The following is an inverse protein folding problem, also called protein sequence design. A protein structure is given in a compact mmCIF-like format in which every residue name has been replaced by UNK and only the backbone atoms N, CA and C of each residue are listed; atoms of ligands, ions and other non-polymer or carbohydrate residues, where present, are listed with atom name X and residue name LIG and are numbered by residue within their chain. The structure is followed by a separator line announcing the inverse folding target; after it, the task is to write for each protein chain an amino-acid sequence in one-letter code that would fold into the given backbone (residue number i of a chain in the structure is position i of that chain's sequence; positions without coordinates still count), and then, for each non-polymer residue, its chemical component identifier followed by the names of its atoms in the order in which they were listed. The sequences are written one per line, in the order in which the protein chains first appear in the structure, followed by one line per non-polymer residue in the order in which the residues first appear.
data_IF_450231161702
#
_entry.id   IF_450231161702
#
_cell.length_a   1.000
_cell.length_b   1.000
_cell.length_c   1.000
_cell.angle_alpha   90.00
_cell.angle_beta   90.00
_cell.angle_gamma   90.00
#
_symmetry.space_group_name_H-M   'P 1'
#
loop_
_entity.id
_entity.type
_entity.pdbx_description
1 polymer ?
#
# COMPACT_ATOMS: atom_id res chain seq x y z
N UNK A 1 23.15 -18.24 48.12
CA UNK A 1 23.61 -18.86 46.92
C UNK A 1 22.24 -19.63 46.30
N UNK A 2 21.56 -20.67 46.77
CA UNK A 2 20.30 -21.04 46.14
C UNK A 2 18.89 -20.68 45.69
N UNK A 3 18.49 -19.29 46.11
CA UNK A 3 17.85 -18.54 45.47
C UNK A 3 18.19 -18.12 43.90
N UNK A 4 19.25 -17.49 44.07
CA UNK A 4 19.74 -17.43 42.57
C UNK A 4 19.53 -18.27 41.50
N UNK A 5 20.28 -19.75 42.17
CA UNK A 5 20.13 -20.69 40.89
C UNK A 5 18.75 -21.11 40.47
N UNK A 6 17.59 -21.06 41.93
CA UNK A 6 16.54 -21.61 41.46
C UNK A 6 15.86 -19.92 40.27
N UNK A 7 16.35 -19.20 40.39
CA UNK A 7 15.82 -17.54 39.63
C UNK A 7 16.40 -18.00 37.85
N UNK A 8 17.72 -18.39 37.91
CA UNK A 8 18.13 -19.03 36.78
C UNK A 8 17.89 -20.29 36.18
N UNK A 9 17.34 -21.03 36.96
CA UNK A 9 16.66 -22.16 36.10
C UNK A 9 15.38 -22.13 35.74
N UNK A 10 14.27 -20.70 36.44
CA UNK A 10 13.12 -20.86 35.81
C UNK A 10 13.40 -19.59 34.68
N UNK A 11 14.65 -19.20 34.34
CA UNK A 11 14.61 -18.48 33.31
C UNK A 11 15.61 -19.18 32.14
N UNK A 12 16.13 -20.60 32.35
CA UNK A 12 16.18 -21.62 31.01
C UNK A 12 14.51 -22.06 30.69
N UNK A 13 13.57 -22.17 31.49
CA UNK A 13 12.07 -22.72 31.37
C UNK A 13 11.30 -21.65 30.21
N UNK A 14 11.77 -20.79 30.00
CA UNK A 14 10.90 -20.17 28.58
C UNK A 14 11.56 -19.40 27.37
N UNK A 15 12.67 -20.22 26.95
CA UNK A 15 12.93 -20.78 25.88
C UNK A 15 11.52 -21.50 24.95
N UNK A 16 10.43 -20.83 24.60
CA UNK A 16 10.24 -21.42 23.73
C UNK A 16 10.92 -22.14 22.38
N UNK A 17 10.95 -23.47 22.71
CA UNK A 17 11.57 -24.40 21.82
C UNK A 17 10.53 -24.21 20.42
N UNK A 18 11.25 -24.04 19.18
CA UNK A 18 10.81 -24.32 17.92
C UNK A 18 10.20 -25.78 17.99
N UNK A 19 8.97 -26.03 18.71
CA UNK A 19 8.84 -28.08 18.21
C UNK A 19 7.46 -27.81 17.27
N UNK A 20 8.52 -28.50 16.52
CA UNK A 20 7.70 -29.20 15.19
C UNK A 20 7.02 -30.48 16.18
N UNK A 21 5.41 -30.68 15.37
CA UNK A 21 4.93 -31.86 15.77
C UNK A 21 5.95 -32.86 15.42
N UNK A 22 5.87 -33.89 16.48
CA UNK A 22 6.35 -35.12 16.61
C UNK A 22 5.44 -36.55 15.64
N UNK A 23 6.61 -37.13 14.98
CA UNK A 23 5.77 -38.17 14.70
C UNK A 23 4.24 -39.14 14.96
N UNK A 24 4.12 -38.61 16.50
CA UNK A 24 3.16 -39.64 17.03
C UNK A 24 1.55 -38.28 17.29
N UNK A 25 2.42 -37.25 17.08
CA UNK A 25 1.46 -36.11 17.45
C UNK A 25 0.81 -36.06 15.98
N UNK A 26 1.79 -36.08 14.82
CA UNK A 26 0.92 -36.42 13.69
C UNK A 26 0.18 -37.56 12.94
N UNK A 27 0.66 -38.43 13.68
CA UNK A 27 -0.51 -40.32 13.47
C UNK A 27 -1.62 -39.52 14.53
N UNK A 28 -1.75 -38.96 15.11
CA UNK A 28 -2.99 -38.75 15.87
C UNK A 28 -3.60 -37.51 15.56
N UNK A 29 -3.82 -36.58 14.47
CA UNK A 29 -3.69 -35.48 14.35
C UNK A 29 -4.46 -36.06 13.27
N UNK A 30 -3.43 -37.06 12.00
CA UNK A 30 -4.10 -37.39 10.71
C UNK A 30 -5.13 -38.41 11.10
N UNK A 31 -4.95 -39.22 11.77
CA UNK A 31 -6.41 -40.76 12.89
C UNK A 31 -7.89 -39.48 12.57
N UNK A 32 -7.29 -38.12 13.56
CA UNK A 32 -9.09 -37.06 14.12
C UNK A 32 -9.26 -36.67 12.18
N UNK A 33 -8.51 -35.81 11.82
CA UNK A 33 -8.82 -35.29 10.10
C UNK A 33 -9.59 -36.35 9.51
N UNK A 34 -9.01 -37.52 8.92
CA UNK A 34 -9.66 -38.87 8.77
C UNK A 34 -10.74 -39.79 8.91
N UNK A 35 -11.05 -39.08 10.21
CA UNK A 35 -12.34 -40.00 10.59
C UNK A 35 -13.76 -39.73 10.27
N UNK A 36 -14.08 -40.42 10.03
CA UNK A 36 -15.89 -39.77 9.34
C UNK A 36 -16.52 -39.43 10.14
N UNK A 37 -16.39 -39.55 11.72
CA UNK A 37 -16.84 -39.10 12.71
C UNK A 37 -16.56 -37.62 13.17
N UNK A 38 -15.64 -37.09 12.85
CA UNK A 38 -14.82 -36.27 13.57
C UNK A 38 -15.90 -34.53 13.18
N UNK A 39 -15.86 -34.49 14.38
CA UNK A 39 -17.10 -33.10 14.55
C UNK A 39 -15.91 -31.50 13.31
N UNK A 40 -16.34 -30.87 13.15
CA UNK A 40 -15.95 -28.98 12.79
C UNK A 40 -15.14 -28.80 13.87
N UNK A 41 -15.62 -28.84 15.11
CA UNK A 41 -14.95 -28.30 16.57
C UNK A 41 -13.30 -29.15 16.52
N UNK A 42 -13.85 -30.23 16.12
CA UNK A 42 -12.09 -31.54 16.30
C UNK A 42 -11.17 -31.27 15.32
N UNK A 43 -11.59 -31.20 13.77
CA UNK A 43 -10.97 -30.39 12.44
C UNK A 43 -10.39 -29.13 13.36
N UNK A 44 -11.16 -28.01 13.01
CA UNK A 44 -10.74 -26.55 13.72
C UNK A 44 -9.71 -26.44 14.74
N UNK A 45 -9.93 -27.54 15.93
CA UNK A 45 -8.92 -27.54 17.07
C UNK A 45 -7.71 -28.34 16.54
N UNK A 46 -7.42 -28.95 15.64
CA UNK A 46 -6.56 -29.62 15.28
C UNK A 46 -5.59 -29.07 14.21
N UNK A 47 -6.14 -27.83 13.66
CA UNK A 47 -6.25 -26.81 12.33
C UNK A 47 -5.51 -25.83 13.05
N UNK A 48 -5.73 -25.60 14.40
CA UNK A 48 -5.09 -24.77 15.52
C UNK A 48 -4.12 -24.91 16.06
N UNK A 49 -4.16 -25.84 16.67
CA UNK A 49 -2.59 -26.98 16.67
C UNK A 49 -1.52 -26.72 15.29
N UNK A 50 -1.86 -27.22 14.59
CA UNK A 50 -0.81 -27.44 13.74
C UNK A 50 -0.31 -26.08 13.99
N UNK A 51 -1.58 -24.74 13.40
CA UNK A 51 -0.91 -23.86 12.66
C UNK A 51 -0.09 -22.97 13.82
N UNK A 52 -0.45 -23.29 15.44
CA UNK A 52 0.60 -22.50 16.25
C UNK A 52 2.02 -23.17 16.42
N UNK A 53 2.10 -24.18 15.66
CA UNK A 53 3.66 -24.96 16.09
C UNK A 53 4.37 -24.46 14.50
N UNK A 54 3.56 -24.69 13.61
CA UNK A 54 4.33 -24.35 12.29
C UNK A 54 4.04 -22.73 12.21
N UNK A 55 3.69 -21.77 12.82
CA UNK A 55 3.83 -20.38 12.37
C UNK A 55 4.67 -19.45 12.81
N UNK A 56 5.92 -19.78 13.38
CA UNK A 56 7.52 -19.72 13.31
C UNK A 56 8.39 -20.07 12.15
N UNK A 57 7.82 -21.39 11.39
CA UNK A 57 8.21 -21.79 10.68
C UNK A 57 8.22 -20.70 9.11
N UNK A 58 6.62 -20.56 9.18
CA UNK A 58 6.11 -19.39 8.35
C UNK A 58 6.82 -17.90 8.02
N UNK A 59 7.06 -17.44 9.58
CA UNK A 59 7.83 -16.04 9.77
C UNK A 59 9.31 -16.23 9.48
N UNK A 60 9.92 -17.56 9.71
CA UNK A 60 11.23 -17.63 8.90
C UNK A 60 11.15 -17.70 7.86
N UNK A 61 10.28 -18.37 7.20
CA UNK A 61 10.62 -18.21 5.79
C UNK A 61 10.20 -17.02 5.49
N UNK A 62 9.40 -15.94 5.69
CA UNK A 62 9.18 -14.50 5.53
C UNK A 62 10.63 -13.96 5.59
N UNK A 63 11.31 -13.82 6.65
CA UNK A 63 12.28 -13.44 7.08
C UNK A 63 13.46 -13.73 5.83
N UNK A 64 13.76 -15.22 5.52
CA UNK A 64 14.65 -15.23 4.49
C UNK A 64 13.99 -14.79 3.19
N UNK A 65 12.85 -15.33 2.92
CA UNK A 65 12.49 -13.88 1.75
C UNK A 65 12.82 -12.79 1.59
N UNK A 66 12.10 -12.13 2.33
CA UNK A 66 12.77 -10.85 2.40
C UNK A 66 14.16 -10.13 2.57
N UNK A 67 15.38 -11.19 3.17
CA UNK A 67 16.31 -10.58 3.35
C UNK A 67 16.89 -11.64 1.38
N UNK A 68 16.58 -12.55 1.12
CA UNK A 68 16.41 -12.60 -0.74
C UNK A 68 16.06 -11.65 -0.97
N UNK A 69 14.96 -11.21 -1.30
CA UNK A 69 14.55 -9.86 -2.02
C UNK A 69 14.60 -8.88 -1.84
N UNK A 70 15.79 -7.96 -0.98
CA UNK A 70 15.81 -7.35 -0.26
C UNK A 70 15.53 -6.33 -1.15
N UNK A 71 15.56 -5.71 -2.50
CA UNK A 71 15.90 -4.48 -2.93
C UNK A 71 14.33 -4.41 -3.39
N UNK A 72 13.38 -5.44 -3.33
CA UNK A 72 12.20 -5.47 -4.05
C UNK A 72 11.03 -5.54 -2.83
N UNK A 73 11.65 -6.49 -1.91
CA UNK A 73 10.85 -6.01 -0.08
C UNK A 73 11.36 -4.71 0.30
N UNK A 74 11.79 -3.85 -0.17
CA UNK A 74 12.47 -2.79 0.97
C UNK A 74 11.28 -2.01 2.05
N UNK A 75 10.07 -1.64 1.01
CA UNK A 75 9.27 -0.69 1.53
C UNK A 75 8.54 -1.60 2.14
N UNK A 76 8.10 -2.97 1.86
CA UNK A 76 7.19 -4.13 2.70
C UNK A 76 7.90 -4.16 4.12
N UNK A 77 7.14 -3.88 5.02
CA UNK A 77 7.07 -3.98 6.44
C UNK A 77 7.41 -5.86 6.42
N UNK A 78 8.32 -6.01 7.60
CA UNK A 78 8.52 -7.86 8.02
C UNK A 78 7.24 -7.78 7.98
N UNK A 79 6.37 -7.45 9.19
CA UNK A 79 5.32 -8.06 9.72
C UNK A 79 4.03 -8.25 8.87
N UNK A 80 4.01 -7.55 7.51
CA UNK A 80 2.86 -7.52 6.24
C UNK A 80 3.55 -8.97 5.46
N UNK A 81 4.59 -9.22 5.13
CA UNK A 81 5.22 -10.47 4.65
C UNK A 81 4.76 -11.97 5.81
N UNK A 82 5.00 -11.79 7.27
CA UNK A 82 4.06 -12.56 8.29
C UNK A 82 2.90 -12.95 7.89
N UNK A 83 2.57 -12.02 8.00
CA UNK A 83 0.56 -11.95 7.63
C UNK A 83 0.38 -12.71 6.37
N UNK A 84 1.64 -11.97 5.32
CA UNK A 84 1.29 -13.55 3.63
C UNK A 84 1.37 -14.78 4.07
N UNK A 85 2.49 -15.11 4.90
CA UNK A 85 3.19 -16.22 5.12
C UNK A 85 2.13 -16.92 5.98
N UNK A 86 1.70 -16.56 7.02
CA UNK A 86 0.77 -16.95 7.58
C UNK A 86 -0.87 -17.42 6.87
N UNK A 87 -1.29 -16.63 6.09
CA UNK A 87 -2.31 -16.88 4.88
C UNK A 87 -1.81 -18.21 4.17
N UNK A 88 -0.45 -18.37 3.69
CA UNK A 88 0.16 -19.33 3.44
C UNK A 88 -0.20 -20.79 3.65
N UNK A 89 0.26 -20.26 5.35
CA UNK A 89 0.60 -21.57 6.01
C UNK A 89 -1.53 -22.17 6.52
N UNK A 90 -2.35 -21.06 6.46
CA UNK A 90 -3.79 -21.72 6.76
C UNK A 90 -4.35 -22.39 5.45
N UNK A 91 -4.13 -22.18 4.49
CA UNK A 91 -3.79 -22.12 2.98
C UNK A 91 -3.46 -24.02 2.47
N UNK A 92 -2.45 -24.12 3.28
CA UNK A 92 -1.29 -24.96 2.95
C UNK A 92 -2.49 -26.18 4.21
N UNK A 93 -2.72 -25.97 5.53
CA UNK A 93 -3.48 -26.70 6.58
C UNK A 93 -4.70 -27.04 5.58
N UNK A 94 -5.37 -26.56 5.75
CA UNK A 94 -6.95 -26.86 4.81
C UNK A 94 -6.81 -27.45 3.77
N UNK A 95 -5.65 -27.55 2.66
CA UNK A 95 -5.58 -28.42 1.64
C UNK A 95 -4.82 -29.50 1.52
N UNK A 96 -3.86 -29.72 2.50
CA UNK A 96 -3.01 -30.67 3.08
C UNK A 96 -3.49 -31.81 2.96
N UNK A 97 -3.78 -33.14 2.36
CA UNK A 97 -3.98 -34.80 2.35
C UNK A 97 -3.07 -34.92 3.14
N UNK A 98 -3.70 -35.91 4.01
CA UNK A 98 -2.66 -36.51 5.23
C UNK A 98 -2.23 -37.76 4.48
N UNK A 99 -2.58 -38.28 3.78
CA UNK A 99 -2.26 -39.57 2.73
C UNK A 99 -1.07 -39.40 1.75
N UNK A 100 -0.68 -38.21 2.03
CA UNK A 100 0.13 -38.25 0.88
C UNK A 100 1.75 -38.46 1.43
N UNK A 101 2.95 -39.09 0.92
CA UNK A 101 3.95 -39.03 1.65
C UNK A 101 4.50 -38.06 2.06
N UNK A 102 4.59 -36.88 1.83
CA UNK A 102 5.39 -35.68 1.71
C UNK A 102 5.20 -35.06 3.11
N UNK A 103 6.49 -34.76 3.76
CA UNK A 103 6.56 -34.11 5.10
C UNK A 103 5.00 -33.10 5.04
N UNK A 104 4.43 -32.32 5.61
CA UNK A 104 3.49 -31.53 6.08
C UNK A 104 4.69 -29.94 5.71
N UNK A 105 5.73 -30.17 6.46
CA UNK A 105 6.53 -28.87 6.13
C UNK A 105 6.98 -28.52 5.12
N UNK A 106 7.51 -29.52 4.13
CA UNK A 106 8.16 -29.20 2.50
C UNK A 106 6.82 -28.83 1.83
N UNK A 107 5.18 -29.45 2.17
CA UNK A 107 3.87 -29.36 1.47
C UNK A 107 3.63 -27.54 1.71
N UNK A 108 3.67 -27.15 3.19
CA UNK A 108 3.53 -25.56 3.37
C UNK A 108 4.22 -24.87 2.76
N UNK A 109 5.63 -25.33 2.50
CA UNK A 109 6.69 -24.30 2.25
C UNK A 109 6.32 -23.75 0.85
N UNK A 110 5.57 -24.75 -0.01
CA UNK A 110 4.97 -24.11 -1.97
C UNK A 110 4.52 -23.35 -1.40
N UNK A 111 3.36 -23.63 -0.41
CA UNK A 111 2.18 -22.77 -0.37
C UNK A 111 2.04 -21.07 -0.04
N UNK A 112 3.27 -21.01 1.33
CA UNK A 112 4.19 -19.90 2.08
C UNK A 112 4.76 -18.97 0.81
N UNK A 113 5.63 -20.18 -0.26
CA UNK A 113 6.26 -19.32 -1.15
C UNK A 113 4.90 -18.58 -2.18
N UNK A 114 4.16 -18.94 -1.98
CA UNK A 114 3.77 -18.60 -3.23
C UNK A 114 2.68 -17.75 -2.83
N UNK A 115 2.54 -17.41 -1.35
CA UNK A 115 1.16 -16.24 -0.86
C UNK A 115 2.47 -15.07 -0.60
N UNK A 116 3.84 -15.30 -0.54
CA UNK A 116 5.22 -14.62 0.01
C UNK A 116 5.27 -13.62 -1.76
N UNK A 117 5.74 -14.51 -2.67
CA UNK A 117 5.24 -13.66 -3.94
C UNK A 117 4.29 -13.11 -3.97
N UNK A 118 3.07 -13.43 -3.80
CA UNK A 118 1.67 -12.41 -3.97
C UNK A 118 1.81 -11.72 -3.65
N UNK A 119 2.10 -11.48 -1.86
CA UNK A 119 2.06 -10.15 -1.30
C UNK A 119 3.40 -8.94 -1.84
N UNK A 120 4.22 -9.82 -1.86
CA UNK A 120 5.51 -8.87 -2.49
C UNK A 120 4.72 -8.16 -3.96
N UNK A 121 4.23 -8.64 -4.72
CA UNK A 121 3.74 -8.34 -5.93
C UNK A 121 2.15 -6.88 -5.80
N UNK A 122 1.57 -7.62 -4.58
CA UNK A 122 0.52 -6.29 -4.31
C UNK A 122 0.85 -5.58 -4.18
N UNK A 123 1.95 -5.53 -3.28
CA UNK A 123 2.43 -4.67 -1.86
C UNK A 123 3.47 -3.57 -2.48
N UNK A 124 3.97 -4.07 -4.02
CA UNK A 124 4.96 -3.51 -4.36
C UNK A 124 4.38 -1.80 -5.14
N UNK A 125 4.74 -0.85 -4.40
CA UNK A 125 4.27 0.62 -4.32
C UNK A 125 4.52 1.72 -5.93
N UNK A 126 5.59 0.19 -6.58
CA UNK A 126 5.75 1.19 -7.90
C UNK A 126 4.56 0.69 -8.94
N UNK A 127 3.95 0.24 -9.22
CA UNK A 127 2.79 -0.91 -9.98
C UNK A 127 1.22 -0.48 -10.10
N UNK A 128 0.73 1.00 -10.81
CA UNK A 128 0.04 1.41 -11.02
C UNK A 128 -0.77 -0.11 -11.94
N UNK A 129 0.26 -1.06 -12.50
CA UNK A 129 -0.84 -2.15 -13.41
C UNK A 129 -0.93 -3.53 -12.40
N UNK A 130 -2.33 -3.83 -12.75
CA UNK A 130 -2.67 -5.08 -11.97
C UNK A 130 -1.55 -6.28 -12.17
N UNK A 131 -2.39 -7.31 -11.25
CA UNK A 131 -1.72 -8.49 -11.12
C UNK A 131 -1.57 -9.12 -12.66
N UNK A 132 -3.28 -9.38 -12.57
CA UNK A 132 -3.41 -10.04 -14.28
C UNK A 132 -2.61 -10.01 -15.53
N UNK A 133 -2.66 -7.93 -15.35
CA UNK A 133 -1.62 -7.42 -16.48
C UNK A 133 -0.57 -7.67 -16.33
N UNK A 134 0.30 -7.63 -15.40
CA UNK A 134 1.62 -7.99 -15.17
C UNK A 134 2.11 -9.41 -15.42
N UNK A 135 1.01 -10.59 -15.50
CA UNK A 135 1.32 -11.86 -15.86
C UNK A 135 1.09 -12.25 -16.82
N UNK A 136 -0.12 -11.80 -17.57
CA UNK A 136 0.03 -11.56 -19.13
C UNK A 136 1.11 -11.61 -19.98
N UNK A 137 1.93 -12.57 -20.53
CA UNK A 137 2.69 -12.19 -21.59
C UNK A 137 1.90 -12.13 -22.52
N UNK A 138 1.05 -11.90 -23.22
CA UNK A 138 0.46 -11.95 -24.50
C UNK A 138 -0.05 -10.28 -24.11
N UNK A 139 -1.06 -9.93 -23.51
CA UNK A 139 -0.97 -8.13 -22.90
C UNK A 139 -0.40 -7.60 -22.89
N UNK A 140 1.40 -7.83 -22.76
CA UNK A 140 2.50 -7.35 -22.40
C UNK A 140 3.23 -6.87 -23.46
N UNK A 141 3.16 -8.09 -24.78
CA UNK A 141 3.89 -7.98 -25.68
C UNK A 141 2.66 -7.03 -27.00
N UNK A 142 1.57 -7.06 -26.67
CA UNK A 142 0.64 -5.90 -27.26
C UNK A 142 0.82 -4.85 -26.84
N UNK A 143 1.09 -4.70 -25.01
CA UNK A 143 0.99 -3.35 -24.66
C UNK A 143 2.67 -2.59 -24.03
N UNK A 144 3.88 -2.96 -24.60
CA UNK A 144 4.94 -2.90 -24.39
C UNK A 144 5.24 -1.59 -23.60
N UNK A 145 5.39 -0.67 -24.97
CA UNK A 145 5.19 0.62 -24.47
C UNK A 145 4.21 1.15 -23.38
N UNK A 146 3.52 0.86 -23.06
CA UNK A 146 2.01 1.49 -21.69
C UNK A 146 3.03 0.31 -20.50
N UNK A 147 3.39 -0.91 -20.82
CA UNK A 147 3.83 -1.65 -20.11
C UNK A 147 4.73 -1.20 -19.09
N UNK A 148 5.76 -0.94 -19.98
CA UNK A 148 7.14 -0.24 -19.24
C UNK A 148 7.37 1.57 -18.98
N UNK A 149 6.24 1.79 -19.21
CA UNK A 149 5.73 3.17 -18.67
C UNK A 149 5.31 2.96 -17.21
N UNK A 150 4.50 2.22 -16.92
CA UNK A 150 3.28 1.29 -16.31
C UNK A 150 4.74 0.80 -15.18
N UNK A 151 5.15 0.39 -15.20
CA UNK A 151 6.24 -1.01 -14.35
C UNK A 151 7.60 0.20 -14.16
N UNK A 152 7.70 0.86 -14.86
CA UNK A 152 8.96 2.37 -14.48
C UNK A 152 8.42 3.55 -13.69
N UNK A 153 7.75 3.07 -12.86
CA UNK A 153 7.23 4.46 -12.38
C UNK A 153 8.80 4.88 -11.20
N UNK A 154 9.03 6.20 -11.26
CA UNK A 154 9.46 6.53 -10.01
C UNK A 154 8.78 7.37 -8.81
N UNK A 155 9.07 7.01 -7.77
CA UNK A 155 8.38 7.39 -6.51
C UNK A 155 9.29 9.11 -6.42
N UNK A 156 8.09 9.61 -6.54
CA UNK A 156 8.31 10.87 -6.33
C UNK A 156 7.99 11.67 -5.11
N UNK A 157 8.68 12.14 -4.22
CA UNK A 157 7.99 12.51 -2.62
C UNK A 157 7.72 13.53 -2.77
N UNK A 158 6.68 14.71 -1.99
CA UNK A 158 6.27 15.80 -1.54
C UNK A 158 7.44 16.81 -2.39
N UNK A 159 8.56 16.70 -0.95
CA UNK A 159 9.99 17.41 -1.55
C UNK A 159 10.27 16.82 -3.21
N UNK A 160 10.59 15.85 -3.82
CA UNK A 160 11.44 15.95 -4.85
C UNK A 160 10.37 16.31 -5.74
N UNK A 161 8.75 16.17 -5.66
CA UNK A 161 8.12 16.98 -6.87
C UNK A 161 8.11 18.48 -6.96
N UNK A 162 8.36 19.43 -5.87
CA UNK A 162 8.67 20.63 -5.87
C UNK A 162 10.27 20.87 -6.72
N UNK A 163 11.24 19.95 -6.18
CA UNK A 163 12.41 20.43 -6.29
C UNK A 163 12.45 19.93 -8.00
N UNK A 164 11.93 18.45 -8.54
CA UNK A 164 12.00 18.51 -9.97
C UNK A 164 11.22 19.61 -10.65
N UNK A 165 10.30 20.10 -10.44
CA UNK A 165 9.72 21.09 -10.77
C UNK A 165 10.47 22.22 -11.46
N UNK A 166 11.01 22.32 -9.74
CA UNK A 166 12.16 23.82 -10.08
C UNK A 166 13.14 23.67 -11.03
N UNK A 167 13.70 22.48 -11.20
CA UNK A 167 15.17 22.03 -12.18
C UNK A 167 14.39 21.69 -13.53
N UNK A 168 13.51 21.11 -13.68
CA UNK A 168 12.77 20.73 -15.11
C UNK A 168 12.54 22.61 -15.61
N UNK A 169 12.13 23.47 -14.22
CA UNK A 169 11.63 24.87 -15.23
C UNK A 169 13.30 25.28 -15.20
N UNK A 170 14.17 24.76 -14.78
CA UNK A 170 15.39 25.40 -15.14
C UNK A 170 16.26 24.72 -16.04
N UNK A 171 16.18 23.80 -17.00
CA UNK A 171 16.90 23.21 -17.59
C UNK A 171 15.48 23.15 -19.29
N UNK A 172 16.29 24.21 -19.92
CA UNK A 172 15.84 24.65 -21.05
C UNK A 172 14.76 23.74 -22.02
N UNK A 173 13.54 23.91 -21.56
CA UNK A 173 12.33 23.65 -22.46
C UNK A 173 10.93 24.66 -22.20
N UNK A 174 11.11 25.20 -23.69
CA UNK A 174 10.08 26.35 -23.86
C UNK A 174 9.93 27.31 -22.36
N UNK A 175 10.96 28.60 -22.78
CA UNK A 175 10.85 29.78 -21.90
C UNK A 175 9.09 30.34 -22.20
N UNK A 176 8.51 29.76 -23.48
CA UNK A 176 6.93 30.28 -23.02
C UNK A 176 6.03 29.93 -21.97
N UNK A 177 6.41 28.38 -21.71
CA UNK A 177 5.93 27.38 -20.94
C UNK A 177 6.67 27.77 -19.28
N UNK A 178 7.58 28.81 -19.17
CA UNK A 178 8.28 29.07 -17.53
C UNK A 178 7.43 29.86 -17.64
N UNK A 179 7.17 31.06 -18.43
CA UNK A 179 6.71 32.07 -18.47
C UNK A 179 5.03 31.91 -17.81
N UNK A 180 4.63 30.87 -18.37
CA UNK A 180 3.11 30.58 -18.54
C UNK A 180 3.19 30.45 -16.79
N UNK A 181 4.04 29.00 -16.09
CA UNK A 181 4.31 28.22 -15.14
C UNK A 181 4.01 30.01 -13.46
N UNK A 182 4.69 31.00 -14.13
CA UNK A 182 5.08 31.41 -13.34
C UNK A 182 4.07 32.68 -13.10
N UNK A 183 3.48 32.93 -14.16
CA UNK A 183 1.85 34.02 -14.13
C UNK A 183 1.28 33.05 -13.58
N UNK A 184 1.05 31.48 -13.68
CA UNK A 184 -0.06 30.55 -12.90
C UNK A 184 0.05 30.82 -11.50
N UNK A 185 1.43 30.82 -11.02
CA UNK A 185 2.22 30.50 -9.30
C UNK A 185 1.43 31.98 -8.56
N UNK A 186 1.91 33.07 -10.04
CA UNK A 186 1.40 34.91 -9.09
C UNK A 186 0.02 34.77 -9.40
N UNK A 187 -0.67 34.17 -9.82
CA UNK A 187 -2.19 33.98 -9.62
C UNK A 187 -2.75 33.54 -8.88
N UNK A 188 -1.93 32.39 -8.28
CA UNK A 188 -2.41 31.72 -7.26
C UNK A 188 -1.87 32.23 -6.11
N UNK A 189 -0.77 33.25 -6.19
CA UNK A 189 -0.47 33.99 -4.83
C UNK A 189 -1.54 35.00 -4.55
N UNK A 190 -1.98 35.45 -5.76
CA UNK A 190 -2.65 37.03 -5.49
C UNK A 190 -3.90 36.65 -4.81
N UNK A 191 -4.65 35.13 -5.37
CA UNK A 191 -5.65 34.72 -4.57
C UNK A 191 -5.70 33.75 -3.52
N UNK A 192 -4.53 33.48 -2.91
CA UNK A 192 -4.13 33.00 -1.70
C UNK A 192 -4.01 34.49 -0.57
N UNK A 193 -3.32 35.56 -1.20
CA UNK A 193 -3.39 36.75 -0.60
C UNK A 193 -4.27 37.90 -0.46
N UNK A 194 -5.48 37.67 -1.41
CA UNK A 194 -6.82 38.48 -1.01
C UNK A 194 -6.98 37.90 0.65
N UNK A 195 -7.21 39.71 1.16
CA UNK A 195 -7.65 39.80 2.08
C UNK A 195 -9.81 39.51 2.30
N UNK A 196 -10.24 38.08 1.76
CA UNK A 196 -11.43 37.24 1.77
C UNK A 196 -11.55 36.00 3.01
N UNK A 197 -12.28 36.08 3.18
CA UNK A 197 -12.60 34.59 3.98
C UNK A 197 -11.93 33.38 3.80
N UNK A 198 -11.06 32.57 4.34
CA UNK A 198 -10.44 31.27 4.30
C UNK A 198 -11.54 30.30 3.30
N UNK A 199 -12.71 30.34 3.54
CA UNK A 199 -13.63 29.42 2.96
C UNK A 199 -13.76 30.09 1.40
N UNK A 200 -13.62 31.51 0.83
CA UNK A 200 -13.39 31.64 -0.21
C UNK A 200 -12.04 31.28 -1.33
N UNK A 201 -11.24 31.24 -0.26
CA UNK A 201 -10.02 30.24 -1.26
C UNK A 201 -10.18 28.35 -1.48
N UNK A 202 -11.00 28.18 0.09
CA UNK A 202 -11.15 26.62 -0.42
C UNK A 202 -12.08 26.49 -1.17
N UNK A 203 -13.14 27.03 -1.95
CA UNK A 203 -14.24 27.21 -2.83
C UNK A 203 -13.15 27.09 -4.07
N UNK A 204 -12.51 27.92 -4.63
CA UNK A 204 -11.54 28.04 -5.31
C UNK A 204 -11.04 26.92 -5.79
N UNK A 205 -10.21 25.99 -4.57
CA UNK A 205 -9.21 24.88 -5.31
C UNK A 205 -9.97 23.78 -4.98
N UNK A 206 -11.24 23.33 -4.33
CA UNK A 206 -12.24 22.55 -4.75
C UNK A 206 -12.86 22.84 -6.33
N UNK A 207 -12.89 24.01 -7.03
CA UNK A 207 -13.52 24.26 -8.32
C UNK A 207 -12.01 24.08 -9.13
N UNK A 208 -10.98 24.31 -9.04
CA UNK A 208 -10.09 24.41 -9.69
C UNK A 208 -8.77 23.69 -10.10
N UNK A 209 -8.47 22.98 -10.34
CA UNK A 209 -6.85 22.57 -10.16
C UNK A 209 -5.60 24.22 -10.49
N UNK A 210 -4.18 23.18 -10.16
CA UNK A 210 -3.52 24.51 -10.56
C UNK A 210 -3.21 24.63 -11.51
N UNK A 211 -4.16 24.58 -12.79
CA UNK A 211 -3.84 25.25 -14.09
C UNK A 211 -5.12 26.12 -14.21
N UNK A 212 -5.80 26.17 -13.18
CA UNK A 212 -7.53 26.50 -13.41
C UNK A 212 -8.35 26.09 -14.41
N UNK A 213 -7.74 24.42 -14.85
CA UNK A 213 -9.35 23.78 -14.91
C UNK A 213 -10.31 23.15 -14.19
N UNK A 214 -11.24 23.41 -14.89
CA UNK A 214 -12.79 23.30 -13.78
C UNK A 214 -12.51 21.59 -13.50
N UNK A 215 -12.32 21.09 -12.47
CA UNK A 215 -12.75 19.61 -11.65
C UNK A 215 -13.89 19.61 -11.26
N UNK A 216 -14.70 19.95 -10.47
CA UNK A 216 -16.14 20.03 -10.03
C UNK A 216 -16.88 20.88 -10.25
N UNK A 217 -18.43 20.60 -10.25
CA UNK A 217 -19.99 21.47 -10.65
C UNK A 217 -20.05 22.44 -9.40
N UNK A 218 -20.72 23.50 -9.85
CA UNK A 218 -20.82 24.72 -8.71
C UNK A 218 -21.76 23.52 -7.54
N UNK A 219 -22.67 23.17 -8.19
CA UNK A 219 -23.64 21.73 -7.40
C UNK A 219 -22.71 20.99 -6.66
N UNK A 220 -21.50 20.19 -6.48
CA UNK A 220 -20.66 19.75 -6.25
C UNK A 220 -20.35 19.89 -4.79
N UNK A 221 -20.02 21.10 -4.81
CA UNK A 221 -18.97 21.74 -4.18
C UNK A 221 -20.21 22.19 -3.62
N UNK A 222 -21.05 22.58 -3.79
CA UNK A 222 -22.08 23.40 -2.52
C UNK A 222 -22.89 22.00 -2.06
N UNK A 223 -22.65 20.80 -2.81
CA UNK A 223 -23.24 19.66 -1.49
C UNK A 223 -21.98 19.44 -1.06
N UNK A 224 -20.28 19.54 -1.02
CA UNK A 224 -19.58 19.21 -0.16
C UNK A 224 -19.17 20.52 1.04
N UNK A 225 -19.94 21.56 1.09
CA UNK A 225 -19.67 22.57 1.41
C UNK A 225 -21.15 23.22 2.17
N UNK A 226 -21.80 22.73 1.99
CA UNK A 226 -23.44 23.02 2.76
C UNK A 226 -23.99 24.18 2.07
N UNK A 227 -23.81 24.39 0.48
CA UNK A 227 -23.82 25.77 0.70
C UNK A 227 -24.75 25.32 -1.02
N UNK A 228 -25.96 26.37 -1.78
CA UNK A 228 -26.60 26.31 -2.94
C UNK A 228 -25.56 26.49 -3.82
N UNK A 229 -25.60 26.06 -5.07
CA UNK A 229 -24.80 26.08 -6.76
C UNK A 229 -25.18 27.41 -6.71
N UNK A 230 -26.12 28.32 -6.38
CA UNK A 230 -26.20 29.74 -6.69
C UNK A 230 -25.19 30.60 -5.27
N UNK A 231 -24.73 30.35 -4.26
CA UNK A 231 -23.80 31.05 -3.50
C UNK A 231 -22.46 30.68 -3.69
N UNK A 232 -22.26 29.28 -4.43
CA UNK A 232 -20.97 29.31 -4.44
C UNK A 232 -20.54 30.01 -6.15
N UNK A 233 -21.72 30.43 -6.55
CA UNK A 233 -21.16 31.25 -8.06
C UNK A 233 -21.39 32.10 -7.91
N UNK A 234 -21.99 33.17 -7.29
CA UNK A 234 -21.79 34.38 -6.16
C UNK A 234 -20.09 34.19 -5.82
N UNK A 235 -19.73 33.33 -4.65
CA UNK A 235 -18.49 33.57 -3.96
C UNK A 235 -17.45 33.90 -4.99
N UNK A 236 -17.37 32.43 -6.20
CA UNK A 236 -16.52 32.34 -7.37
C UNK A 236 -16.18 34.08 -8.03
N UNK A 237 -17.26 34.82 -8.34
CA UNK A 237 -17.48 36.23 -9.18
C UNK A 237 -16.91 37.30 -8.55
N UNK A 238 -17.17 37.11 -6.97
CA UNK A 238 -16.36 37.77 -5.71
C UNK A 238 -14.85 37.75 -6.04
N UNK A 239 -14.42 36.31 -5.81
CA UNK A 239 -12.89 36.58 -6.13
C UNK A 239 -12.22 36.87 -7.53
N UNK A 240 -13.13 37.07 -8.48
CA UNK A 240 -12.70 37.30 -9.99
C UNK A 240 -12.41 38.49 -9.90
N UNK A 241 -13.74 39.45 -9.46
CA UNK A 241 -13.48 40.71 -9.40
C UNK A 241 -12.59 41.11 -8.37
N UNK A 242 -11.84 41.10 -7.13
CA UNK A 242 -10.83 40.99 -6.44
C UNK A 242 -9.61 40.75 -7.23
N UNK A 243 -9.31 39.62 -7.75
CA UNK A 243 -7.93 39.41 -8.61
C UNK A 243 -7.99 40.39 -9.79
N UNK A 244 -8.93 40.56 -10.48
CA UNK A 244 -9.16 41.64 -11.50
C UNK A 244 -8.90 43.49 -11.44
N UNK A 245 -9.29 43.69 -10.02
CA UNK A 245 -9.04 44.79 -9.47
C UNK A 245 -7.40 45.14 -9.08
N UNK A 246 -6.62 44.07 -8.53
CA UNK A 246 -5.31 44.17 -8.44
C UNK A 246 -4.48 44.02 -9.09
N UNK A 247 -4.85 43.33 -10.39
CA UNK A 247 -3.93 42.95 -11.88
C UNK A 247 -3.97 44.45 -12.73
N UNK A 248 -4.91 45.45 -12.41
CA UNK A 248 -5.24 46.66 -13.21
C UNK A 248 -4.35 47.65 -11.94
N UNK A 249 -4.06 47.61 -10.85
CA UNK A 249 -3.30 48.70 -9.80
C UNK A 249 -1.69 48.38 -10.18
N UNK A 250 -1.40 47.09 -10.32
CA UNK A 250 -0.14 46.62 -10.61
C UNK A 250 0.46 47.09 -12.11
N UNK A 251 -0.26 47.48 -13.15
CA UNK A 251 -0.50 48.05 -14.41
C UNK A 251 -0.01 49.68 -14.63
N UNK A 252 -0.37 49.97 -13.60
CA UNK A 252 -0.20 51.60 -13.20
C UNK A 252 0.46 52.21 -12.60
N UNK A 253 1.82 51.53 -12.02
CA UNK A 253 2.57 51.51 -11.83
C UNK A 253 4.08 51.53 -11.82
#
# INVERSE_FOLDING_TARGET
MLFILFLLLCWFTSVKSINYLTKNQWTSIKHILKHPKSSDYMIDTCNQIIFQHYKHYAYNMAYHFKTTYYKKCRHISLDELKLYASRGLLDAITMYDTSTPFSFSKYASIYIKGELYYGMSELHPLTLLPISKRISKQWRTQHLVLYKKMTNTKFISHYDYYDHLYKSISSQENEQERENIIKLIQLWNNINHLDVDEQYKKIIKYKYNFYFQKIRSNQEIGDLLGYSSETIRKKINKIKSCVYHENKNEKQE
#
